data_IF_209143062604
#
_entry.id   IF_209143062604
#
_cell.length_a   1.000
_cell.length_b   1.000
_cell.length_c   1.000
_cell.angle_alpha   90.00
_cell.angle_beta   90.00
_cell.angle_gamma   90.00
#
_symmetry.space_group_name_H-M   'P 1'
#
loop_
_entity.id
_entity.type
_entity.pdbx_description
1 polymer ?
#
# COMPACT_ATOMS: atom_id res chain seq x y z
N UNK A 1 6.97 -9.61 -19.33
CA UNK A 1 6.18 -8.95 -18.26
C UNK A 1 4.80 -9.52 -18.08
N UNK A 2 3.93 -9.69 -17.26
CA UNK A 2 3.15 -10.41 -16.99
C UNK A 2 2.27 -9.28 -17.09
N UNK A 3 0.75 -9.12 -17.46
CA UNK A 3 -0.03 -7.51 -17.45
C UNK A 3 -0.52 -7.78 -15.86
N UNK A 4 -0.33 -9.17 -15.20
CA UNK A 4 -0.73 -9.00 -13.56
C UNK A 4 0.53 -7.95 -12.99
N UNK A 5 2.05 -8.44 -13.26
CA UNK A 5 2.96 -8.00 -12.32
C UNK A 5 2.88 -6.51 -12.88
N UNK A 6 2.56 -5.99 -14.35
CA UNK A 6 2.33 -4.47 -14.32
C UNK A 6 1.64 -3.86 -13.39
N UNK A 7 0.35 -3.92 -13.62
CA UNK A 7 -0.94 -3.72 -12.78
C UNK A 7 -0.32 -3.81 -11.41
N UNK A 8 0.07 -4.85 -10.99
CA UNK A 8 0.82 -4.77 -9.48
C UNK A 8 1.81 -3.46 -9.02
N UNK A 9 2.96 -3.02 -10.14
CA UNK A 9 3.84 -2.52 -9.72
C UNK A 9 3.20 -1.40 -9.54
N UNK A 10 1.78 -0.75 -11.12
CA UNK A 10 1.24 0.60 -11.46
C UNK A 10 0.98 1.25 -10.03
N UNK A 11 0.06 -0.24 -9.22
CA UNK A 11 -0.58 0.08 -8.11
C UNK A 11 0.02 0.61 -7.04
N UNK A 12 1.22 -0.74 -6.75
CA UNK A 12 2.39 -0.15 -5.95
C UNK A 12 2.78 1.99 -6.02
N UNK A 13 3.03 1.57 -7.05
CA UNK A 13 4.05 3.44 -7.47
C UNK A 13 2.75 4.26 -7.36
N UNK A 14 0.97 4.10 -7.54
CA UNK A 14 0.25 5.37 -7.45
C UNK A 14 0.19 5.07 -5.45
N UNK A 15 0.00 3.94 -5.13
CA UNK A 15 -0.10 3.92 -3.52
C UNK A 15 1.12 4.36 -2.70
N UNK A 16 2.34 4.44 -3.07
CA UNK A 16 3.66 5.50 -2.85
C UNK A 16 4.00 6.78 -2.95
N UNK A 17 3.41 7.20 -3.94
CA UNK A 17 2.42 8.75 -4.48
C UNK A 17 1.66 9.13 -3.79
N UNK A 18 0.60 8.56 -3.37
CA UNK A 18 -0.42 8.83 -2.64
C UNK A 18 -0.07 8.74 -1.25
N UNK A 19 0.84 8.15 -0.36
CA UNK A 19 1.27 8.55 0.99
C UNK A 19 2.89 9.47 0.70
N UNK A 20 2.92 10.11 -0.31
CA UNK A 20 4.01 11.41 0.03
C UNK A 20 3.01 12.72 -0.12
N UNK A 21 2.39 12.80 -0.92
CA UNK A 21 1.45 13.51 -0.73
C UNK A 21 0.98 13.98 0.35
N UNK A 22 -0.05 13.19 0.79
CA UNK A 22 -0.13 12.96 2.42
C UNK A 22 0.29 12.88 3.68
N UNK A 23 2.06 13.30 3.61
CA UNK A 23 2.82 13.36 4.06
C UNK A 23 3.10 15.05 4.18
N UNK A 24 3.21 15.26 2.46
CA UNK A 24 3.37 16.59 2.85
C UNK A 24 2.54 17.56 2.70
N UNK A 25 1.33 17.48 2.84
CA UNK A 25 -0.11 18.01 3.28
C UNK A 25 0.04 17.81 4.71
N UNK A 26 0.04 17.03 5.37
CA UNK A 26 0.17 16.74 7.12
C UNK A 26 1.13 17.89 7.49
N UNK A 27 2.42 18.04 6.65
CA UNK A 27 3.41 18.47 7.27
C UNK A 27 3.38 20.24 7.20
N UNK A 28 2.37 20.53 5.98
CA UNK A 28 2.35 22.03 5.91
C UNK A 28 0.80 22.49 6.55
N UNK A 29 0.34 21.19 7.13
CA UNK A 29 -1.30 22.01 7.85
C UNK A 29 -0.41 22.17 9.42
N UNK A 30 0.60 20.75 10.07
CA UNK A 30 1.15 21.67 11.08
C UNK A 30 2.13 22.65 11.19
N UNK A 31 2.90 22.78 10.55
CA UNK A 31 3.26 24.58 9.84
C UNK A 31 2.79 25.31 10.12
N UNK A 32 1.22 25.35 9.34
CA UNK A 32 0.53 26.58 9.64
C UNK A 32 -0.44 26.20 10.96
N UNK A 33 -0.34 25.39 11.54
CA UNK A 33 -0.98 25.36 12.74
C UNK A 33 -0.26 25.74 14.17
N UNK A 34 1.19 25.16 14.01
CA UNK A 34 2.27 25.71 14.95
C UNK A 34 3.12 26.89 14.84
N UNK A 35 2.75 27.32 13.44
CA UNK A 35 3.38 28.44 13.51
C UNK A 35 3.13 30.04 14.82
N UNK A 36 3.84 31.00 15.36
CA UNK A 36 3.53 31.56 16.31
C UNK A 36 2.55 33.30 15.77
N UNK A 37 2.32 33.07 14.94
CA UNK A 37 1.66 33.89 14.14
C UNK A 37 0.30 34.47 14.05
N UNK A 38 0.21 35.75 14.63
CA UNK A 38 -1.24 36.01 15.35
C UNK A 38 -2.62 36.17 13.56
N UNK A 39 -2.57 34.90 13.00
CA UNK A 39 -3.58 35.00 12.11
C UNK A 39 -4.40 33.93 12.23
N UNK A 40 -5.46 34.27 12.32
CA UNK A 40 -6.35 33.17 13.39
C UNK A 40 -7.31 32.55 11.90
N UNK A 41 -6.52 32.72 11.33
CA UNK A 41 -7.41 32.67 9.59
C UNK A 41 -6.48 31.80 9.34
N UNK A 42 -5.30 31.40 9.30
CA UNK A 42 -4.23 30.38 8.87
C UNK A 42 -4.30 29.14 10.21
N UNK A 43 -4.43 29.93 10.99
CA UNK A 43 -4.67 28.71 12.15
C UNK A 43 -6.09 27.46 11.31
N UNK A 44 -7.22 28.05 11.18
CA UNK A 44 -8.32 27.58 10.87
C UNK A 44 -8.10 26.52 9.78
N UNK A 45 -7.43 27.02 8.40
CA UNK A 45 -7.03 26.55 7.32
C UNK A 45 -6.31 25.07 7.47
N UNK A 46 -4.74 25.81 8.61
CA UNK A 46 -4.29 24.07 9.01
C UNK A 46 -5.27 23.09 9.24
N UNK A 47 -5.96 23.51 10.54
CA UNK A 47 -6.85 22.49 11.00
C UNK A 47 -7.38 21.76 9.70
N UNK A 48 -8.49 22.72 9.04
CA UNK A 48 -9.24 21.92 8.15
C UNK A 48 -8.08 20.70 6.99
N UNK A 49 -6.88 21.56 6.82
CA UNK A 49 -5.75 20.80 5.96
C UNK A 49 -5.26 19.35 6.47
N UNK A 50 -5.23 19.05 8.11
CA UNK A 50 -5.23 18.08 8.49
C UNK A 50 -6.27 17.55 8.39
N UNK A 51 -7.17 17.82 8.66
CA UNK A 51 -9.00 16.91 8.88
C UNK A 51 -9.11 16.23 7.84
N UNK A 52 -8.89 17.16 6.32
CA UNK A 52 -8.71 16.62 5.16
C UNK A 52 -7.71 15.27 4.69
N UNK A 53 -6.99 15.77 5.46
CA UNK A 53 -5.53 14.35 5.01
C UNK A 53 -5.49 13.58 6.14
N UNK A 54 -6.25 13.44 7.19
CA UNK A 54 -6.22 12.01 8.15
C UNK A 54 -7.24 11.17 6.95
N UNK A 55 -8.37 12.18 6.95
CA UNK A 55 -9.53 11.62 5.62
C UNK A 55 -9.11 10.88 5.05
N UNK A 56 -8.05 11.62 3.61
CA UNK A 56 -7.14 11.14 3.03
C UNK A 56 -6.61 9.83 3.32
N UNK A 57 -5.61 9.57 4.16
CA UNK A 57 -4.94 8.77 4.62
C UNK A 57 -5.66 7.14 5.21
N UNK A 58 -7.08 8.11 5.82
CA UNK A 58 -7.86 6.69 6.29
C UNK A 58 -8.21 5.86 4.41
N UNK A 59 -8.87 6.57 3.76
CA UNK A 59 -9.32 5.97 2.77
C UNK A 59 -8.07 5.12 1.96
N UNK A 60 -6.69 5.87 1.96
CA UNK A 60 -5.65 5.23 1.44
C UNK A 60 -5.29 3.88 2.13
N UNK A 61 -5.44 3.64 3.19
CA UNK A 61 -5.21 2.87 4.61
C UNK A 61 -6.43 1.89 4.02
N UNK A 62 -7.88 1.82 4.18
CA UNK A 62 -8.96 1.08 3.42
C UNK A 62 -8.78 0.58 2.35
N UNK A 63 -8.39 1.04 0.94
CA UNK A 63 -8.19 0.99 -0.10
C UNK A 63 -7.15 -0.26 0.02
N UNK A 64 -5.75 -0.31 0.69
CA UNK A 64 -4.72 -0.64 0.49
C UNK A 64 -4.80 -1.87 1.04
N UNK A 65 -5.39 -2.04 2.56
CA UNK A 65 -6.50 -2.98 2.61
C UNK A 65 -7.53 -4.01 1.90
N UNK A 66 -8.44 -3.51 1.46
CA UNK A 66 -8.82 -4.26 0.09
C UNK A 66 -8.70 -4.89 -0.59
N UNK A 67 -7.17 -3.88 -1.51
CA UNK A 67 -6.81 -4.92 -2.32
C UNK A 67 -6.21 -5.73 -2.31
N UNK A 68 -5.20 -5.57 -0.81
CA UNK A 68 -4.52 -6.71 -0.37
C UNK A 68 -5.29 -8.02 0.12
N UNK A 69 -6.46 -7.82 0.68
CA UNK A 69 -7.32 -8.99 0.61
C UNK A 69 -7.82 -9.80 -0.37
N UNK A 70 -8.14 -9.30 -1.77
CA UNK A 70 -8.27 -9.69 -2.95
C UNK A 70 -7.14 -10.44 -3.43
N UNK A 71 -5.82 -9.87 -3.71
CA UNK A 71 -4.71 -10.32 -3.84
C UNK A 71 -4.40 -11.69 -2.84
N UNK A 72 -4.62 -11.55 -1.64
CA UNK A 72 -4.26 -12.44 -0.58
C UNK A 72 -5.68 -14.25 -0.90
N UNK A 73 -7.02 -13.69 -1.76
CA UNK A 73 -7.95 -14.76 -1.69
C UNK A 73 -7.75 -15.10 -3.16
N UNK A 74 -7.17 -14.43 -4.54
CA UNK A 74 -6.98 -14.97 -5.26
C UNK A 74 -5.63 -15.78 -5.35
N UNK A 75 -4.65 -15.67 -4.96
CA UNK A 75 -3.53 -16.34 -4.23
C UNK A 75 -3.77 -18.07 -3.72
N UNK A 76 -4.69 -17.70 -2.51
CA UNK A 76 -5.05 -18.72 -1.95
C UNK A 76 -5.70 -19.54 -2.36
N UNK A 77 -6.64 -19.56 -3.97
CA UNK A 77 -7.33 -20.04 -5.01
C UNK A 77 -6.43 -21.12 -5.86
N UNK A 78 -5.24 -20.32 -6.54
CA UNK A 78 -4.76 -20.73 -7.37
C UNK A 78 -3.36 -21.42 -7.22
N UNK A 79 -3.22 -22.15 -6.26
CA UNK A 79 -1.85 -22.92 -5.63
C UNK A 79 -2.15 -23.91 -6.51
N UNK A 80 -1.04 -24.69 -7.70
CA UNK A 80 -1.50 -25.71 -8.16
C UNK A 80 -0.64 -26.64 -7.39
N UNK A 81 -0.81 -27.88 -7.21
CA UNK A 81 -0.99 -28.96 -6.57
C UNK A 81 0.46 -29.15 -6.82
N UNK A 82 1.64 -28.93 -5.25
CA UNK A 82 2.64 -29.76 -5.13
C UNK A 82 2.88 -30.63 -6.05
N UNK A 83 4.30 -30.80 -6.91
CA UNK A 83 4.26 -32.31 -8.01
C UNK A 83 4.64 -33.17 -6.69
N UNK A 84 3.95 -34.09 -7.32
CA UNK A 84 4.23 -35.82 -6.20
C UNK A 84 5.72 -35.88 -5.81
N UNK A 85 5.69 -36.61 -4.60
CA UNK A 85 7.30 -36.20 -4.17
C UNK A 85 7.71 -37.94 -5.01
N UNK A 86 8.95 -36.68 -6.19
CA UNK A 86 9.71 -38.26 -6.69
C UNK A 86 10.33 -38.80 -5.77
N UNK A 87 9.94 -40.15 -5.35
CA UNK A 87 10.56 -41.14 -4.24
C UNK A 87 12.04 -41.67 -5.54
N UNK A 88 13.14 -40.76 -4.85
CA UNK A 88 14.61 -41.46 -5.04
C UNK A 88 14.82 -42.58 -4.56
N UNK A 89 14.67 -43.60 -5.38
CA UNK A 89 14.70 -44.91 -5.28
C UNK A 89 16.31 -44.52 -6.49
N UNK A 90 16.66 -44.49 -5.33
CA UNK A 90 18.28 -44.25 -6.11
C UNK A 90 18.42 -45.65 -6.50
N UNK A 91 18.55 -46.22 -7.42
CA UNK A 91 18.46 -47.01 -8.67
C UNK A 91 20.09 -47.57 -8.52
N UNK A 92 20.93 -47.92 -7.85
CA UNK A 92 22.22 -48.51 -7.58
C UNK A 92 22.21 -49.36 -8.61
N UNK A 93 22.38 -49.26 -9.79
CA UNK A 93 22.77 -49.41 -10.94
C UNK A 93 24.05 -49.23 -11.40
N UNK A 94 25.02 -50.01 -10.57
CA UNK A 94 26.88 -50.24 -10.53
C UNK A 94 26.64 -51.21 -11.75
N UNK A 95 27.83 -50.86 -12.72
CA UNK A 95 28.16 -51.53 -14.09
C UNK A 95 27.96 -52.63 -14.51
#
# INVERSE_FOLDING_TARGET
MDLVEFVRNLAVQIMIVAWVIFLITWIIGWVLRGAPIPMTRLKKTGHSLVEDAVWAAFWLAMGGTVFSLIIFIVNSIGSPMPPPPTNMIQITSTP
#
